data_IF_140742215128
#
_entry.id   IF_140742215128
#
_cell.length_a   1.000
_cell.length_b   1.000
_cell.length_c   1.000
_cell.angle_alpha   90.00
_cell.angle_beta   90.00
_cell.angle_gamma   90.00
#
_symmetry.space_group_name_H-M   'P 1'
#
loop_
_entity.id
_entity.type
_entity.pdbx_description
1 polymer ?
#
# COMPACT_ATOMS: atom_id res chain seq x y z
N UNK A 1 -18.69 -28.19 37.83
CA UNK A 1 -18.07 -26.85 38.64
C UNK A 1 -17.40 -26.19 37.57
N UNK A 2 -17.23 -24.65 37.18
CA UNK A 2 -17.02 -23.83 36.81
C UNK A 2 -15.74 -24.16 36.52
N UNK A 3 -14.85 -24.32 35.31
CA UNK A 3 -14.51 -22.45 34.89
C UNK A 3 -14.20 -22.42 33.29
N UNK A 4 -14.72 -21.65 33.07
CA UNK A 4 -14.72 -20.85 31.39
C UNK A 4 -13.57 -20.14 31.30
N UNK A 5 -12.49 -20.49 30.36
CA UNK A 5 -11.37 -19.71 29.62
C UNK A 5 -12.22 -18.77 28.49
N UNK A 6 -13.22 -17.51 28.77
CA UNK A 6 -13.12 -16.70 27.59
C UNK A 6 -11.96 -15.57 27.60
N UNK A 7 -11.31 -15.04 26.86
CA UNK A 7 -11.73 -14.03 25.66
C UNK A 7 -10.18 -13.93 24.92
N UNK A 8 -10.10 -12.79 23.88
CA UNK A 8 -9.46 -12.48 23.10
C UNK A 8 -9.08 -13.52 21.51
N UNK A 9 -10.05 -13.17 20.33
CA UNK A 9 -10.09 -12.43 19.69
C UNK A 9 -10.53 -11.84 19.08
N UNK A 10 -11.12 -10.55 18.71
CA UNK A 10 -11.60 -10.41 17.90
C UNK A 10 -10.71 -10.26 16.63
N UNK A 11 -11.15 -10.97 15.55
CA UNK A 11 -10.84 -11.10 14.07
C UNK A 11 -11.90 -10.25 13.23
N UNK A 12 -11.24 -8.78 13.23
CA UNK A 12 -11.61 -7.96 13.10
C UNK A 12 -12.00 -8.28 10.97
N UNK A 13 -12.91 -8.63 10.96
CA UNK A 13 -13.40 -8.23 9.18
C UNK A 13 -12.58 -7.46 8.39
N UNK A 14 -11.70 -7.95 8.18
CA UNK A 14 -10.83 -6.55 7.00
C UNK A 14 -11.31 -7.32 5.66
N UNK A 15 -11.93 -6.88 4.97
CA UNK A 15 -12.60 -7.19 3.52
C UNK A 15 -10.95 -7.54 2.67
N UNK A 16 -10.46 -8.34 2.86
CA UNK A 16 -9.31 -8.65 1.96
C UNK A 16 -9.87 -8.44 0.35
N UNK A 17 -9.55 -7.58 -0.45
CA UNK A 17 -9.69 -7.74 -1.74
C UNK A 17 -9.77 -9.06 -2.57
N UNK A 18 -10.96 -9.89 -2.38
CA UNK A 18 -11.11 -11.10 -3.35
C UNK A 18 -12.46 -10.43 -3.86
N UNK A 19 -11.64 -9.27 -4.97
CA UNK A 19 -12.42 -8.72 -6.29
C UNK A 19 -12.19 -9.69 -7.45
N UNK A 20 -13.49 -10.35 -7.31
CA UNK A 20 -13.30 -12.14 -8.49
C UNK A 20 -13.12 -11.26 -10.52
N UNK A 21 -11.75 -11.18 -10.02
CA UNK A 21 -11.27 -11.02 -11.51
C UNK A 21 -9.84 -12.26 -11.45
N UNK A 22 -9.91 -12.95 -12.82
CA UNK A 22 -9.84 -14.19 -12.34
C UNK A 22 -7.93 -13.71 -13.66
N UNK A 23 -6.74 -12.95 -12.91
CA UNK A 23 -6.04 -12.56 -13.19
C UNK A 23 -4.52 -12.27 -12.32
N UNK A 24 -4.71 -12.14 -11.06
CA UNK A 24 -3.61 -11.60 -9.89
C UNK A 24 -3.10 -12.51 -8.93
N UNK A 25 -2.83 -14.04 -9.27
CA UNK A 25 -2.35 -14.82 -8.21
C UNK A 25 -1.03 -13.96 -7.44
N UNK A 26 -0.54 -13.01 -7.58
CA UNK A 26 0.70 -12.92 -7.07
C UNK A 26 0.77 -11.24 -6.30
N UNK A 27 -0.17 -10.46 -6.04
CA UNK A 27 -0.25 -9.79 -5.48
C UNK A 27 -0.15 -9.47 -3.95
N UNK A 28 0.81 -9.78 -3.32
CA UNK A 28 0.98 -9.00 -1.83
C UNK A 28 0.39 -7.92 -1.94
N UNK A 29 -0.82 -7.07 -1.91
CA UNK A 29 -1.03 -6.44 -1.57
C UNK A 29 -1.20 -6.57 0.53
N UNK A 30 -0.13 -5.45 1.04
CA UNK A 30 -0.12 -5.89 2.33
C UNK A 30 -0.92 -4.49 3.50
N UNK A 31 -1.76 -3.96 2.53
CA UNK A 31 -3.04 -2.78 3.21
C UNK A 31 -4.29 -3.31 1.71
N UNK A 32 -5.41 -2.98 3.05
CA UNK A 32 -6.39 -2.59 2.46
C UNK A 32 -6.73 -1.10 1.99
N UNK A 33 -7.54 -0.72 0.78
CA UNK A 33 -7.87 0.11 0.51
C UNK A 33 -8.19 1.37 1.41
N UNK A 34 -9.19 0.85 2.70
CA UNK A 34 -9.19 1.69 3.57
C UNK A 34 -7.94 2.20 4.40
N UNK A 35 -6.61 1.53 4.78
CA UNK A 35 -6.27 1.71 4.59
C UNK A 35 -5.24 2.87 4.36
N UNK A 36 -5.24 2.87 3.00
CA UNK A 36 -4.47 3.73 2.20
C UNK A 36 -5.33 5.23 2.37
N UNK A 37 -6.73 4.97 1.94
CA UNK A 37 -7.94 6.05 2.40
C UNK A 37 -7.15 7.06 3.21
N UNK A 38 -7.27 6.17 4.27
CA UNK A 38 -7.29 6.53 6.15
C UNK A 38 -5.63 7.73 5.78
N UNK A 39 -4.26 6.84 5.47
CA UNK A 39 -3.38 7.52 5.70
C UNK A 39 -3.41 9.25 4.72
N UNK A 40 -4.37 8.69 3.41
CA UNK A 40 -4.48 9.74 2.30
C UNK A 40 -4.95 11.22 3.31
N UNK A 41 -6.28 10.79 4.22
CA UNK A 41 -6.71 11.61 4.57
C UNK A 41 -5.85 12.33 5.27
N UNK A 42 -4.94 11.59 6.45
CA UNK A 42 -3.77 12.57 7.55
C UNK A 42 -2.84 13.10 6.73
N UNK A 43 -2.75 13.19 5.58
CA UNK A 43 -1.69 13.87 4.70
C UNK A 43 -1.77 15.29 4.25
N UNK A 44 -1.18 16.09 4.47
CA UNK A 44 -1.81 17.53 4.39
C UNK A 44 -1.37 17.86 2.68
N UNK A 45 -0.14 17.20 1.92
CA UNK A 45 0.08 17.19 0.88
C UNK A 45 -0.85 16.88 -0.22
N UNK A 46 -1.29 15.41 0.06
CA UNK A 46 -2.41 14.64 -0.49
C UNK A 46 -3.80 15.51 -0.76
N UNK A 47 -3.78 16.16 0.55
CA UNK A 47 -4.59 17.21 0.55
C UNK A 47 -5.12 18.08 -0.30
N UNK A 48 -3.62 18.74 -0.05
CA UNK A 48 -3.20 19.89 -1.40
C UNK A 48 -3.24 19.56 -3.07
N UNK A 49 -2.84 18.44 -3.41
CA UNK A 49 -3.06 17.48 -4.38
C UNK A 49 -4.46 17.38 -4.40
N UNK A 50 -5.50 16.83 -3.52
CA UNK A 50 -6.61 16.36 -4.13
C UNK A 50 -7.43 17.79 -4.50
N UNK A 51 -7.04 18.97 -3.66
CA UNK A 51 -7.48 20.23 -3.82
C UNK A 51 -7.56 20.49 -5.11
N UNK A 52 -6.11 20.29 -5.41
CA UNK A 52 -5.70 21.16 -6.84
C UNK A 52 -5.94 20.20 -8.12
N UNK A 53 -6.20 18.93 -8.03
CA UNK A 53 -6.15 18.21 -8.98
C UNK A 53 -6.13 18.32 -10.00
N UNK A 54 -7.20 19.53 -10.83
CA UNK A 54 -6.95 20.06 -12.10
C UNK A 54 -5.75 20.26 -12.27
N UNK A 55 -5.04 20.91 -11.62
CA UNK A 55 -3.43 21.06 -11.67
C UNK A 55 -2.31 20.31 -11.80
N UNK A 56 -2.62 19.52 -10.98
CA UNK A 56 -1.64 18.14 -10.78
C UNK A 56 -2.24 16.93 -12.01
N UNK A 57 -2.01 16.99 -13.24
CA UNK A 57 -2.64 15.43 -14.53
C UNK A 57 -1.80 14.91 -14.08
N UNK A 58 -0.71 14.70 -13.46
CA UNK A 58 0.38 13.05 -13.08
C UNK A 58 -0.57 12.49 -11.94
N UNK A 59 -1.56 13.09 -11.71
CA UNK A 59 -2.57 12.10 -10.57
C UNK A 59 -4.11 12.37 -10.55
N UNK A 60 -4.70 11.13 -10.09
CA UNK A 60 -6.75 11.28 -10.46
C UNK A 60 -6.70 10.28 -9.22
N UNK A 61 -7.97 10.81 -8.99
CA UNK A 61 -8.73 10.25 -7.82
C UNK A 61 -9.56 8.75 -8.13
N UNK A 62 -9.25 7.73 -7.57
CA UNK A 62 -10.21 6.38 -8.07
C UNK A 62 -10.79 5.75 -6.16
N UNK A 63 -11.77 5.48 -6.45
CA UNK A 63 -12.29 4.93 -5.21
C UNK A 63 -11.42 5.63 -3.80
N UNK A 64 -12.01 7.15 -3.77
CA UNK A 64 -11.73 8.03 -2.77
C UNK A 64 -9.84 8.14 -2.41
N UNK A 65 -9.36 7.65 -3.50
CA UNK A 65 -7.69 7.25 -3.41
C UNK A 65 -6.83 7.65 -4.40
N UNK A 66 -6.15 8.85 -3.55
CA UNK A 66 -5.37 9.23 -4.72
C UNK A 66 -4.04 8.49 -5.20
N UNK A 67 -4.19 7.85 -7.24
CA UNK A 67 -4.00 7.63 -7.81
C UNK A 67 -2.37 8.41 -8.33
N UNK A 68 -1.72 7.61 -8.97
CA UNK A 68 -0.42 7.99 -10.06
C UNK A 68 -0.97 7.84 -11.33
N UNK A 69 -0.96 8.48 -12.47
CA UNK A 69 -1.04 8.10 -13.58
C UNK A 69 0.17 7.44 -14.21
N UNK A 70 0.00 6.15 -14.06
CA UNK A 70 1.45 5.32 -14.46
C UNK A 70 0.97 3.98 -15.47
N UNK A 71 1.66 3.39 -16.07
CA UNK A 71 0.82 2.16 -16.50
C UNK A 71 1.81 0.71 -16.31
N UNK A 72 1.02 0.45 -15.35
CA UNK A 72 -0.52 0.59 -14.93
C UNK A 72 -0.61 1.22 -13.86
N UNK A 73 -1.94 2.35 -13.03
CA UNK A 73 -2.08 3.59 -12.37
C UNK A 73 -1.57 2.53 -11.23
N UNK A 74 -1.06 3.53 -10.25
CA UNK A 74 -0.68 2.96 -8.98
C UNK A 74 -1.17 3.86 -7.86
N UNK A 75 -1.87 3.42 -6.48
CA UNK A 75 -1.29 4.37 -5.52
C UNK A 75 -0.45 4.86 -5.02
N UNK A 76 -0.87 6.27 -4.57
CA UNK A 76 0.22 7.36 -3.80
C UNK A 76 0.17 6.48 -2.40
N UNK A 77 1.18 6.87 -1.59
CA UNK A 77 1.46 6.47 -0.44
C UNK A 77 2.22 7.46 0.32
N UNK A 78 1.49 7.95 1.20
CA UNK A 78 1.85 9.13 1.88
C UNK A 78 2.98 8.49 3.17
N UNK A 79 3.56 9.38 3.55
CA UNK A 79 4.66 9.40 4.76
C UNK A 79 3.94 8.53 5.97
N UNK A 80 4.49 7.54 6.81
CA UNK A 80 3.94 6.88 7.78
C UNK A 80 3.93 4.74 7.88
N UNK A 81 3.24 4.70 8.81
CA UNK A 81 3.31 3.26 8.66
C UNK A 81 3.39 2.29 7.35
N UNK A 82 2.68 2.91 6.69
CA UNK A 82 2.18 2.13 5.44
C UNK A 82 3.48 1.80 4.76
N UNK A 83 4.45 2.90 4.47
CA UNK A 83 5.75 2.63 3.50
C UNK A 83 6.60 2.15 4.72
N UNK A 84 6.44 1.76 5.79
CA UNK A 84 8.10 0.60 6.84
C UNK A 84 6.77 -0.45 6.50
N UNK A 85 5.10 -0.93 6.22
CA UNK A 85 4.86 -2.33 6.66
C UNK A 85 5.45 -2.81 4.98
N UNK A 86 5.12 -1.67 3.94
CA UNK A 86 5.61 -1.87 2.31
C UNK A 86 7.23 -2.73 2.46
N UNK A 87 8.05 -1.42 3.01
CA UNK A 87 9.37 -2.25 3.04
C UNK A 87 9.82 -3.07 3.88
N UNK A 88 9.15 -3.52 4.91
CA UNK A 88 9.38 -4.43 6.00
C UNK A 88 8.88 -5.75 4.98
N UNK A 89 7.83 -6.11 4.21
CA UNK A 89 7.64 -6.99 3.83
C UNK A 89 8.11 -7.67 2.85
N UNK A 90 8.46 -6.76 2.07
CA UNK A 90 9.57 -6.63 0.63
C UNK A 90 11.12 -6.93 0.95
N UNK A 91 11.26 -6.61 2.12
CA UNK A 91 12.66 -6.46 2.75
C UNK A 91 12.68 -8.05 3.42
N UNK A 92 12.22 -8.47 4.20
CA UNK A 92 11.61 -10.10 5.10
C UNK A 92 11.41 -10.81 3.76
N UNK A 93 10.83 -10.38 2.45
CA UNK A 93 10.83 -11.77 1.33
C UNK A 93 11.88 -11.77 0.76
N UNK A 94 12.58 -10.98 0.60
CA UNK A 94 14.17 -10.63 -0.09
C UNK A 94 15.23 -11.09 0.73
N UNK A 95 15.00 -11.33 1.74
CA UNK A 95 15.82 -12.28 2.71
C UNK A 95 15.70 -13.13 2.84
N UNK A 96 14.22 -14.27 2.54
CA UNK A 96 13.81 -15.71 2.68
C UNK A 96 14.25 -16.21 1.59
N UNK A 97 15.40 -15.65 0.69
CA UNK A 97 16.19 -16.45 -0.23
C UNK A 97 15.89 -16.37 -1.60
N UNK A 98 14.72 -15.73 -2.11
CA UNK A 98 14.77 -15.35 -3.64
C UNK A 98 16.02 -14.50 -3.99
N UNK A 99 16.71 -14.97 -4.64
CA UNK A 99 18.00 -14.06 -5.74
C UNK A 99 17.43 -13.33 -6.31
N UNK A 100 16.96 -12.19 -5.98
CA UNK A 100 16.19 -11.08 -6.08
C UNK A 100 16.58 -9.98 -5.85
N UNK A 101 18.00 -9.64 -6.31
CA UNK A 101 18.83 -8.27 -5.24
C UNK A 101 18.17 -7.26 -5.08
N UNK A 102 17.86 -6.31 -4.25
CA UNK A 102 17.97 -4.88 -3.95
C UNK A 102 17.34 -4.16 -5.14
N UNK A 103 17.66 -4.10 -5.84
CA UNK A 103 16.55 -3.29 -7.61
C UNK A 103 15.76 -3.81 -7.93
N UNK A 104 15.12 -5.44 -7.69
CA UNK A 104 14.49 -6.08 -7.94
C UNK A 104 12.90 -5.93 -6.96
N UNK A 105 13.57 -5.67 -5.47
CA UNK A 105 12.32 -5.44 -4.80
C UNK A 105 12.28 -3.75 -5.30
N UNK A 106 12.75 -2.80 -5.56
CA UNK A 106 12.49 -1.54 -5.77
C UNK A 106 11.95 -1.60 -6.88
N UNK A 107 11.86 -2.33 -7.65
CA UNK A 107 11.11 -2.51 -9.01
C UNK A 107 10.00 -3.02 -8.71
N UNK A 108 9.71 -3.46 -7.90
CA UNK A 108 7.96 -4.21 -7.32
C UNK A 108 7.27 -3.37 -7.03
N UNK A 109 8.10 -2.83 -5.91
CA UNK A 109 7.64 -1.55 -4.86
C UNK A 109 7.03 -0.67 -6.19
N UNK A 110 7.82 0.21 -6.91
CA UNK A 110 7.96 0.96 -7.89
C UNK A 110 6.29 0.82 -9.00
N UNK A 111 6.76 -0.65 -9.48
CA UNK A 111 5.18 -1.02 -10.61
C UNK A 111 4.44 -1.07 -9.50
N UNK A 112 3.78 -1.12 -8.38
CA UNK A 112 2.33 -1.00 -7.15
C UNK A 112 2.21 0.00 -6.50
N UNK A 113 3.70 0.59 -6.15
CA UNK A 113 2.64 1.97 -5.43
C UNK A 113 3.45 3.04 -5.54
N UNK A 114 3.75 4.26 -5.52
CA UNK A 114 4.17 5.45 -5.63
C UNK A 114 4.45 6.12 -4.35
N UNK A 115 5.58 7.01 -4.21
CA UNK A 115 5.65 8.07 -3.32
C UNK A 115 7.09 8.94 -3.46
N UNK A 116 7.27 10.13 -3.59
CA UNK A 116 7.75 10.75 -3.83
C UNK A 116 9.09 10.24 -2.76
N UNK A 117 10.20 10.37 -3.22
CA UNK A 117 11.97 9.65 -2.87
C UNK A 117 11.69 8.13 -1.87
N UNK A 118 11.11 7.78 -3.18
CA UNK A 118 10.80 6.26 -2.75
C UNK A 118 12.55 5.37 -2.62
N UNK A 119 13.27 6.12 -3.57
CA UNK A 119 14.63 5.49 -3.85
C UNK A 119 15.76 5.98 -2.64
N UNK A 120 15.49 7.06 -1.83
CA UNK A 120 15.93 6.92 -0.54
C UNK A 120 15.67 6.54 0.56
N UNK A 121 14.21 6.19 0.37
CA UNK A 121 13.78 5.13 1.91
C UNK A 121 14.31 3.81 1.55
N UNK A 122 14.60 3.49 0.47
CA UNK A 122 15.21 2.22 0.37
C UNK A 122 16.26 1.69 0.40
N UNK A 123 17.35 2.78 0.03
CA UNK A 123 18.96 2.89 0.67
C UNK A 123 19.31 2.59 2.41
#
# INVERSE_FOLDING_TARGET
MKLRNSTSNEKNDTTILTSDTPVEENRIIPFSIEQVMQAQQDDNYVKNIIDNIKKHTKYFIKNNILMRRLNPPVPYVPQGELRQMILKIYHDTAANGAHFGRDKTLHKIKTRYFWPSMYKDID
#
